data_IF_405510757243
#
_entry.id   IF_405510757243
#
_cell.length_a   1.000
_cell.length_b   1.000
_cell.length_c   1.000
_cell.angle_alpha   90.00
_cell.angle_beta   90.00
_cell.angle_gamma   90.00
#
_symmetry.space_group_name_H-M   'P 1'
#
loop_
_entity.id
_entity.type
_entity.pdbx_description
1 polymer ?
#
# COMPACT_ATOMS: atom_id res chain seq x y z
N UNK A 1 6.30 1.49 2.91
CA UNK A 1 7.14 1.23 3.72
C UNK A 1 6.80 2.40 4.91
N UNK A 2 7.35 2.24 5.70
CA UNK A 2 7.31 3.38 7.00
C UNK A 2 8.18 4.08 7.06
N UNK A 3 8.19 5.06 6.52
CA UNK A 3 9.50 6.34 6.94
C UNK A 3 9.59 6.72 8.44
N UNK A 4 9.10 6.71 9.26
CA UNK A 4 9.09 7.01 10.90
C UNK A 4 9.86 6.12 11.20
N UNK A 5 9.69 4.77 11.38
CA UNK A 5 10.20 3.74 11.97
C UNK A 5 11.60 3.00 11.04
N UNK A 6 11.60 3.17 9.72
CA UNK A 6 12.69 2.58 8.80
C UNK A 6 11.88 1.28 9.32
N UNK A 7 11.19 0.92 8.71
CA UNK A 7 10.21 -0.39 8.55
C UNK A 7 9.55 -0.94 7.16
N UNK A 8 9.86 -2.03 6.41
CA UNK A 8 9.16 -2.35 5.76
C UNK A 8 8.37 -3.50 5.45
N UNK A 9 6.81 -3.20 5.34
CA UNK A 9 6.17 -4.54 4.89
C UNK A 9 5.95 -4.76 3.40
N UNK A 10 6.22 -6.71 3.04
CA UNK A 10 5.87 -6.09 1.64
C UNK A 10 4.59 -7.32 1.99
N UNK A 11 4.03 -7.87 1.07
CA UNK A 11 3.08 -8.95 0.38
C UNK A 11 3.51 -9.15 -0.71
N UNK A 12 3.43 -10.62 -0.74
CA UNK A 12 4.18 -11.34 -1.94
C UNK A 12 2.58 -11.79 -2.09
N UNK A 13 1.66 -11.48 -3.25
CA UNK A 13 0.55 -12.06 -3.70
C UNK A 13 0.98 -13.28 -4.83
N UNK A 14 0.11 -13.89 -5.18
CA UNK A 14 0.13 -15.20 -6.11
C UNK A 14 -0.89 -15.43 -6.80
N UNK A 15 -1.75 -13.78 -7.11
CA UNK A 15 -3.24 -13.68 -7.87
C UNK A 15 -2.53 -12.15 -8.72
N UNK A 16 -3.34 -11.42 -9.40
CA UNK A 16 -3.39 -10.42 -10.26
C UNK A 16 -3.11 -9.01 -9.38
N UNK A 17 -1.79 -8.22 -9.43
CA UNK A 17 -1.79 -7.03 -9.05
C UNK A 17 -3.45 -5.93 -9.37
N UNK A 18 -4.17 -6.18 -8.69
CA UNK A 18 -5.27 -5.06 -8.03
C UNK A 18 -5.56 -4.28 -7.16
N UNK A 19 -6.45 -3.66 -7.40
CA UNK A 19 -6.47 -2.29 -6.17
C UNK A 19 -6.72 -3.31 -4.97
N UNK A 20 -7.33 -3.89 -4.81
CA UNK A 20 -7.86 -4.67 -3.93
C UNK A 20 -7.22 -5.22 -3.31
N UNK A 21 -6.00 -6.16 -4.01
CA UNK A 21 -4.64 -6.65 -3.35
C UNK A 21 -3.56 -5.43 -2.51
N UNK A 22 -3.37 -4.28 -3.46
CA UNK A 22 -2.92 -3.20 -3.21
C UNK A 22 -3.41 -2.56 -1.93
N UNK A 23 -4.64 -2.97 -1.26
CA UNK A 23 -5.45 -1.95 -0.18
C UNK A 23 -5.48 -3.06 1.10
N UNK A 24 -5.06 -4.59 0.07
CA UNK A 24 -5.25 -5.18 1.16
C UNK A 24 -4.27 -5.38 1.78
N UNK A 25 -3.22 -5.41 0.71
CA UNK A 25 -1.13 -5.57 1.48
C UNK A 25 -1.76 -4.38 2.42
N UNK A 26 -1.80 -2.78 2.54
CA UNK A 26 -2.15 -2.01 3.24
C UNK A 26 -2.89 -2.06 4.78
N UNK A 27 -3.80 -2.54 5.01
CA UNK A 27 -5.05 -3.56 6.04
C UNK A 27 -3.99 -4.12 6.57
N UNK A 28 -3.40 -5.16 6.20
CA UNK A 28 -2.69 -6.36 6.68
C UNK A 28 -1.38 -5.77 7.47
N UNK A 29 -0.76 -4.81 6.84
CA UNK A 29 -0.22 -3.75 8.10
C UNK A 29 -0.01 -3.27 8.65
N UNK A 30 -2.07 -2.38 9.06
CA UNK A 30 -2.14 -1.72 9.63
C UNK A 30 -2.63 -3.08 10.62
N UNK A 31 -3.24 -4.23 10.38
CA UNK A 31 -3.60 -5.16 11.54
C UNK A 31 -2.31 -5.72 12.30
N UNK A 32 -1.57 -5.72 11.82
CA UNK A 32 0.12 -6.39 12.28
C UNK A 32 1.00 -5.76 12.72
N UNK A 33 0.89 -4.85 12.59
CA UNK A 33 2.28 -3.62 12.53
C UNK A 33 1.74 -2.41 13.22
N UNK A 34 0.79 -1.80 12.14
CA UNK A 34 0.44 0.10 12.11
C UNK A 34 -0.44 0.02 13.33
N UNK A 35 -1.31 -0.13 14.12
CA UNK A 35 -2.28 -0.42 15.16
C UNK A 35 -1.47 0.05 16.38
N UNK A 36 -0.41 -1.15 16.40
CA UNK A 36 0.47 -1.04 17.64
C UNK A 36 1.22 -0.21 17.57
N UNK A 37 2.00 0.19 16.75
CA UNK A 37 3.39 1.39 16.28
C UNK A 37 2.42 2.85 16.53
N UNK A 38 1.48 2.95 16.38
CA UNK A 38 0.47 4.07 16.05
C UNK A 38 -0.56 3.87 16.97
N UNK A 39 -1.04 3.48 18.20
CA UNK A 39 -2.29 3.39 18.91
C UNK A 39 -3.25 4.74 18.71
N UNK A 40 -2.76 5.84 18.70
CA UNK A 40 -3.34 7.01 18.41
C UNK A 40 -3.80 8.01 17.74
N UNK A 41 -3.46 7.47 16.15
CA UNK A 41 -3.41 7.40 14.97
C UNK A 41 -5.01 7.27 14.55
N UNK A 42 -4.86 8.65 14.16
CA UNK A 42 -6.54 9.04 13.84
C UNK A 42 -6.62 9.46 11.93
N UNK A 43 -5.25 9.05 11.37
CA UNK A 43 -5.06 9.19 9.72
C UNK A 43 -4.26 8.41 9.38
N UNK A 44 -4.16 8.06 8.09
CA UNK A 44 -2.69 7.52 7.43
C UNK A 44 -2.26 8.14 6.47
N UNK A 45 -0.86 8.46 6.40
CA UNK A 45 -0.75 9.17 4.79
C UNK A 45 -0.20 7.82 3.99
N UNK A 46 -0.66 8.45 2.82
CA UNK A 46 -0.82 6.79 1.64
C UNK A 46 0.25 7.20 0.51
N UNK A 47 1.52 7.28 0.23
CA UNK A 47 1.90 8.12 -1.02
C UNK A 47 2.21 7.30 -1.78
N UNK A 48 1.28 7.13 -2.89
CA UNK A 48 1.25 6.21 -4.16
C UNK A 48 2.39 6.63 -5.11
N UNK A 49 2.29 5.57 -5.66
CA UNK A 49 3.30 5.84 -7.48
C UNK A 49 2.16 6.17 -8.23
N UNK A 50 0.83 6.13 -8.14
CA UNK A 50 -0.27 6.47 -9.13
C UNK A 50 0.05 5.42 -10.64
N UNK A 51 0.50 4.46 -10.51
CA UNK A 51 0.72 3.36 -11.50
C UNK A 51 -0.25 2.14 -11.13
N UNK A 52 -0.74 1.57 -11.93
CA UNK A 52 -1.79 0.41 -12.43
C UNK A 52 -2.78 0.69 -10.99
N UNK A 53 -2.56 -0.77 -10.29
CA UNK A 53 -4.03 -0.91 -9.24
C UNK A 53 -3.74 0.68 -8.24
N UNK A 54 -2.92 1.18 -8.04
CA UNK A 54 -3.52 1.88 -7.10
C UNK A 54 -3.04 4.21 -7.84
N UNK A 55 -3.32 4.29 -9.09
CA UNK A 55 -3.90 4.81 -10.20
C UNK A 55 -4.57 6.24 -9.64
N UNK A 56 -4.58 7.37 -9.38
CA UNK A 56 -5.47 8.44 -8.74
C UNK A 56 -6.61 8.53 -9.66
N UNK A 57 -6.99 8.05 -10.51
CA UNK A 57 -8.26 8.11 -11.46
C UNK A 57 -9.15 6.46 -11.29
N UNK A 58 -8.52 5.39 -11.35
CA UNK A 58 -8.92 4.13 -10.88
C UNK A 58 -9.92 3.73 -9.63
N UNK A 59 -11.31 3.86 -10.14
CA UNK A 59 -12.00 3.85 -9.44
C UNK A 59 -12.61 2.96 -8.32
N UNK A 60 -11.84 1.47 -8.50
CA UNK A 60 -11.69 0.22 -7.59
C UNK A 60 -10.80 0.33 -6.12
N UNK A 61 -9.42 1.58 -6.91
CA UNK A 61 -8.73 2.14 -6.08
C UNK A 61 -9.27 3.01 -4.78
N UNK A 62 -10.18 3.59 -4.90
CA UNK A 62 -10.80 4.62 -4.11
C UNK A 62 -11.88 3.54 -3.52
N UNK A 63 -12.71 3.02 -4.39
CA UNK A 63 -13.49 1.97 -3.46
C UNK A 63 -13.07 0.82 -2.30
N UNK A 64 -11.94 0.68 -2.79
CA UNK A 64 -11.69 -0.06 -1.92
C UNK A 64 -10.62 0.73 -0.75
N UNK A 65 -10.06 1.68 -0.90
CA UNK A 65 -9.67 2.86 0.08
C UNK A 65 -10.93 3.11 1.32
N UNK A 66 -12.26 3.22 0.94
CA UNK A 66 -13.37 3.69 1.52
C UNK A 66 -13.33 2.47 2.33
N UNK A 67 -13.31 0.95 1.72
CA UNK A 67 -14.04 0.04 2.84
C UNK A 67 -12.57 -0.45 3.72
N UNK A 68 -11.40 0.44 3.42
CA UNK A 68 -10.57 0.35 4.39
C UNK A 68 -10.43 1.23 5.51
N UNK A 69 -10.46 2.84 5.01
CA UNK A 69 -10.97 3.95 6.15
C UNK A 69 -12.44 3.32 7.01
N UNK A 70 -13.20 2.22 6.34
CA UNK A 70 -14.55 2.16 7.69
C UNK A 70 -14.01 1.39 8.19
N UNK A 71 -13.18 0.32 8.02
CA UNK A 71 -12.82 -1.09 9.06
C UNK A 71 -11.65 -0.34 9.73
N UNK A 72 -11.25 0.79 9.01
CA UNK A 72 -9.99 0.84 10.09
C UNK A 72 -10.54 2.33 11.11
N UNK A 73 -12.06 3.24 10.81
CA UNK A 73 -11.75 4.53 11.27
C UNK A 73 -10.69 4.90 11.25
N UNK A 74 -9.58 4.98 9.86
CA UNK A 74 -8.80 5.93 10.01
C UNK A 74 -9.13 7.01 8.77
N UNK A 75 -8.21 8.21 8.57
CA UNK A 75 -8.63 9.31 7.19
C UNK A 75 -7.64 8.85 6.81
N UNK A 76 -7.87 8.83 5.29
CA UNK A 76 -6.59 8.12 4.50
C UNK A 76 -6.51 9.51 3.57
N UNK A 77 -5.27 9.90 3.69
CA UNK A 77 -4.73 10.68 2.98
C UNK A 77 -3.82 10.02 2.07
N UNK A 78 -4.20 10.40 0.99
CA UNK A 78 -3.37 10.00 -0.44
C UNK A 78 -2.93 10.94 -0.85
N UNK A 79 -1.52 10.87 -1.17
CA UNK A 79 -0.79 11.82 -2.13
C UNK A 79 -0.07 10.68 -3.28
N UNK A 80 -0.55 11.57 -4.38
CA UNK A 80 0.14 10.47 -5.76
C UNK A 80 1.50 11.09 -6.46
N UNK A 81 2.52 10.20 -6.93
CA UNK A 81 3.71 11.12 -7.34
C UNK A 81 3.24 11.43 -8.96
N UNK A 82 3.67 12.67 -9.57
CA UNK A 82 3.67 12.60 -10.48
C UNK A 82 3.87 11.40 -11.70
N UNK A 83 2.98 11.02 -13.17
CA UNK A 83 3.87 10.34 -13.88
C UNK A 83 5.17 10.18 -14.20
N UNK A 84 5.85 8.87 -14.45
CA UNK A 84 7.39 8.83 -14.93
C UNK A 84 8.27 9.63 -12.98
N UNK A 85 7.30 9.88 -12.25
CA UNK A 85 8.47 9.95 -11.14
C UNK A 85 8.64 9.44 -10.05
N UNK A 86 8.36 7.82 -9.94
CA UNK A 86 8.24 6.51 -8.85
C UNK A 86 9.65 6.42 -8.06
N UNK A 87 10.67 7.07 -9.04
CA UNK A 87 12.63 7.25 -8.43
C UNK A 87 12.51 7.89 -7.40
N UNK A 88 11.40 8.64 -7.43
CA UNK A 88 11.65 9.72 -6.02
C UNK A 88 10.77 9.49 -5.64
N UNK A 89 9.88 8.07 -5.14
CA UNK A 89 9.62 7.08 -3.78
C UNK A 89 10.82 7.01 -3.15
N UNK A 90 10.99 7.51 -1.64
CA UNK A 90 11.64 7.11 -0.87
C UNK A 90 11.69 5.64 -0.68
N UNK A 91 10.52 4.29 -1.25
CA UNK A 91 10.69 3.17 -0.79
C UNK A 91 11.57 2.66 -1.87
N UNK A 92 12.10 3.18 -3.31
CA UNK A 92 12.75 2.34 -4.05
C UNK A 92 14.13 2.87 -3.53
N UNK A 93 14.98 3.99 -2.92
CA UNK A 93 15.66 3.61 -2.68
C UNK A 93 16.51 2.85 -1.05
N UNK A 94 15.34 3.50 -0.08
CA UNK A 94 15.47 2.69 1.05
C UNK A 94 15.06 1.25 1.29
N UNK A 95 13.91 0.82 0.45
CA UNK A 95 13.76 -0.55 0.73
C UNK A 95 13.92 -1.70 -0.55
N UNK A 96 13.59 -1.31 -1.57
CA UNK A 96 13.97 -2.27 -2.90
C UNK A 96 14.84 -2.59 -3.23
N UNK A 97 15.65 -1.21 -3.35
CA UNK A 97 17.64 -1.46 -3.75
C UNK A 97 18.15 -2.56 -2.56
N UNK A 98 17.83 -2.57 -0.87
CA UNK A 98 17.94 -3.90 -0.19
C UNK A 98 17.88 -4.84 -0.17
N UNK A 99 16.20 -4.97 -0.48
CA UNK A 99 15.68 -6.36 -0.82
C UNK A 99 16.51 -6.72 -2.14
N UNK A 100 16.86 -6.22 -3.60
CA UNK A 100 17.18 -6.52 -4.51
C UNK A 100 18.84 -7.03 -4.41
N UNK A 101 19.86 -6.10 -3.36
CA UNK A 101 20.80 -6.49 -2.59
C UNK A 101 21.23 -8.02 -2.31
N UNK A 102 19.82 -8.22 -1.68
CA UNK A 102 19.66 -9.77 -0.87
C UNK A 102 19.32 -10.73 -1.42
N UNK A 103 18.71 -10.38 -3.19
CA UNK A 103 18.50 -11.81 -3.85
C UNK A 103 19.82 -11.73 -5.01
N UNK A 104 21.24 -10.70 -4.86
CA UNK A 104 22.15 -11.52 -5.74
C UNK A 104 22.37 -12.59 -5.59
N UNK A 105 22.23 -13.01 -6.95
CA UNK A 105 23.03 -14.34 -7.31
C UNK A 105 22.00 -15.96 -6.96
N UNK A 106 20.75 -15.36 -6.58
CA UNK A 106 19.84 -16.65 -5.48
C UNK A 106 18.94 -16.60 -6.32
N UNK A 107 18.68 -17.99 -6.61
CA UNK A 107 17.32 -18.29 -7.92
C UNK A 107 16.20 -17.80 -7.11
N UNK A 108 14.80 -17.15 -7.30
CA UNK A 108 13.48 -17.38 -6.84
C UNK A 108 12.67 -18.36 -7.22
N UNK A 109 13.20 -19.80 -6.71
CA UNK A 109 12.27 -20.66 -7.48
C UNK A 109 11.44 -21.13 -6.57
N UNK A 110 11.01 -20.45 -5.63
CA UNK A 110 9.77 -20.91 -4.77
C UNK A 110 8.97 -19.75 -3.65
N UNK A 111 7.64 -19.31 -3.78
CA UNK A 111 6.89 -18.36 -3.05
C UNK A 111 7.78 -18.18 -1.45
N UNK A 112 7.88 -19.83 -0.77
CA UNK A 112 9.02 -19.59 0.50
C UNK A 112 10.62 -18.88 -0.13
N UNK A 113 11.16 -19.12 -0.51
CA UNK A 113 12.45 -18.86 -0.96
C UNK A 113 11.97 -17.38 -1.42
N UNK A 114 11.23 -16.94 -1.91
CA UNK A 114 10.85 -15.26 -2.21
C UNK A 114 10.86 -14.67 -0.93
N UNK A 115 9.69 -14.55 0.13
CA UNK A 115 9.12 -14.19 1.16
C UNK A 115 10.05 -14.39 2.28
N UNK A 116 11.42 -15.47 2.32
CA UNK A 116 12.26 -15.44 3.39
C UNK A 116 13.39 -14.36 2.99
N UNK A 117 13.79 -14.46 1.81
CA UNK A 117 14.46 -13.57 1.17
C UNK A 117 14.03 -11.90 1.32
N UNK A 118 13.14 -11.87 1.08
CA UNK A 118 12.31 -10.41 1.70
C UNK A 118 12.59 -10.06 2.54
N UNK A 119 12.21 -10.81 3.79
CA UNK A 119 12.05 -10.83 5.11
C UNK A 119 13.23 -10.60 5.73
N UNK A 120 14.73 -11.26 5.28
CA UNK A 120 15.49 -11.38 5.61
C UNK A 120 16.48 -9.75 5.42
N UNK A 121 16.09 -9.16 4.46
CA UNK A 121 16.30 -7.56 4.89
C UNK A 121 16.49 -6.86 6.09
N UNK A 122 17.88 -6.60 6.17
CA UNK A 122 18.26 -5.84 7.40
C UNK A 122 19.50 -5.17 7.10
N UNK A 123 19.27 -3.91 7.98
CA UNK A 123 20.24 -2.52 7.34
C UNK A 123 21.47 -2.18 8.69
N UNK A 124 22.65 -2.12 8.92
CA UNK A 124 22.84 -1.36 10.01
C UNK A 124 22.60 -0.19 10.28
N UNK A 125 21.50 0.58 9.29
CA UNK A 125 20.63 1.66 9.78
C UNK A 125 19.37 1.50 10.24
N UNK A 126 19.24 0.13 10.85
CA UNK A 126 18.01 -0.45 11.41
C UNK A 126 17.07 -0.31 10.45
N UNK A 127 16.97 -0.40 8.97
CA UNK A 127 15.94 -0.99 8.06
C UNK A 127 15.48 -2.81 8.67
N UNK A 128 14.27 -2.69 8.71
CA UNK A 128 13.75 -4.24 9.33
C UNK A 128 12.78 -4.30 8.29
N UNK A 129 12.43 -5.87 7.36
CA UNK A 129 11.34 -5.97 6.53
C UNK A 129 10.37 -6.98 7.08
N UNK A 130 9.41 -6.74 7.30
CA UNK A 130 8.55 -8.26 7.05
C UNK A 130 7.88 -8.32 5.91
N UNK A 131 8.41 -9.56 5.11
CA UNK A 131 7.28 -10.08 4.27
C UNK A 131 5.73 -11.32 4.69
N UNK A 132 5.13 -11.17 4.06
CA UNK A 132 4.14 -12.67 3.93
C UNK A 132 3.53 -12.70 2.80
N UNK A 133 3.02 -14.09 2.48
CA UNK A 133 2.32 -14.52 1.32
C UNK A 133 0.42 -14.37 1.40
N UNK A 134 0.62 -13.49 0.30
CA UNK A 134 -1.34 -13.72 0.19
C UNK A 134 -1.50 -14.72 -0.77
N UNK A 135 -2.67 -15.62 -0.31
CA UNK A 135 -2.99 -16.77 -1.00
C UNK A 135 -4.36 -15.98 -1.39
N UNK A 136 -5.24 -15.00 -1.22
CA UNK A 136 -6.54 -14.50 -1.37
C UNK A 136 -6.43 -14.44 -3.49
N UNK A 137 -7.37 -13.99 -3.43
CA UNK A 137 -8.05 -13.98 -4.76
C UNK A 137 -8.90 -12.60 -5.14
N UNK A 138 -8.19 -12.24 -6.18
CA UNK A 138 -8.03 -10.84 -6.52
C UNK A 138 -8.51 -10.74 -8.46
N UNK A 139 -9.91 -10.80 -8.85
CA UNK A 139 -9.79 -11.01 -9.72
C UNK A 139 -10.14 -9.71 -10.24
N UNK A 140 -10.14 -9.61 -11.92
CA UNK A 140 -9.85 -8.36 -12.31
C UNK A 140 -10.80 -7.80 -12.90
N UNK A 141 -10.75 -6.57 -14.12
CA UNK A 141 -11.78 -5.69 -14.11
C UNK A 141 -13.31 -6.21 -13.30
N UNK A 142 -13.02 -6.26 -12.25
CA UNK A 142 -14.17 -5.35 -10.95
C UNK A 142 -14.71 -4.67 -11.56
N UNK A 143 -15.86 -3.88 -11.50
CA UNK A 143 -16.26 -2.83 -12.37
C UNK A 143 -17.02 -1.91 -10.96
N UNK A 144 -17.04 -0.72 -10.38
CA UNK A 144 -17.28 -0.22 -9.66
C UNK A 144 -18.53 0.87 -10.13
N UNK A 145 -19.44 0.42 -9.83
CA UNK A 145 -20.67 1.33 -10.48
C UNK A 145 -20.69 2.95 -9.88
N UNK A 146 -21.10 3.98 -10.53
CA UNK A 146 -21.35 4.83 -10.31
C UNK A 146 -22.38 5.37 -8.73
N UNK A 147 -23.10 4.82 -8.71
CA UNK A 147 -23.85 4.88 -6.86
C UNK A 147 -22.85 4.24 -6.40
N UNK A 148 -21.89 3.14 -6.40
CA UNK A 148 -20.97 3.07 -5.33
C UNK A 148 -19.64 3.72 -5.37
N UNK A 149 -19.43 4.61 -6.52
CA UNK A 149 -18.75 5.35 -6.20
C UNK A 149 -19.08 7.05 -5.85
N UNK A 150 -20.27 7.26 -5.65
CA UNK A 150 -21.46 7.86 -5.32
C UNK A 150 -20.87 7.79 -3.46
N UNK A 151 -21.52 6.89 -3.19
CA UNK A 151 -20.52 6.26 -1.94
C UNK A 151 -19.37 7.10 -0.89
N UNK A 152 -18.46 7.11 -1.86
CA UNK A 152 -17.64 7.61 -1.73
C UNK A 152 -17.37 8.63 -0.59
N UNK A 153 -16.64 9.02 0.48
CA UNK A 153 -16.17 10.18 1.48
C UNK A 153 -14.91 10.50 0.78
N UNK A 154 -14.84 11.17 -0.26
CA UNK A 154 -13.57 11.84 -0.70
C UNK A 154 -14.02 13.44 -0.96
N UNK A 155 -12.53 13.71 -0.01
CA UNK A 155 -12.61 15.32 -0.05
C UNK A 155 -11.01 15.41 -1.02
N UNK A 156 -11.11 16.18 -2.34
CA UNK A 156 -10.42 16.44 -2.65
C UNK A 156 -9.47 17.49 -1.79
N UNK A 157 -7.55 17.49 -2.19
CA UNK A 157 -7.32 18.06 -1.64
C UNK A 157 -6.98 19.61 -2.00
N UNK A 158 -6.15 20.70 -0.99
CA UNK A 158 -6.08 21.94 -1.82
C UNK A 158 -4.87 21.71 -2.81
N UNK A 159 -3.73 21.29 -2.37
CA UNK A 159 -2.30 20.92 -3.48
C UNK A 159 -3.16 19.60 -4.36
N UNK A 160 -2.55 19.84 -5.17
CA UNK A 160 -3.21 19.11 -6.54
C UNK A 160 -4.47 17.93 -6.27
N UNK A 161 -5.50 18.75 -5.82
CA UNK A 161 -6.91 17.96 -5.74
C UNK A 161 -7.36 16.92 -6.80
N UNK A 162 -6.88 17.25 -8.10
CA UNK A 162 -7.27 16.37 -9.14
C UNK A 162 -6.36 14.68 -8.76
N UNK A 163 -4.99 14.76 -8.33
CA UNK A 163 -4.77 13.46 -8.00
C UNK A 163 -5.06 13.29 -6.65
N UNK A 164 -4.69 14.36 -5.41
CA UNK A 164 -4.05 14.00 -3.72
C UNK A 164 -5.36 13.98 -3.52
N UNK A 165 -5.98 13.43 -2.40
CA UNK A 165 -7.46 13.16 -1.93
C UNK A 165 -7.48 12.72 -0.18
N UNK A 166 -8.22 12.63 0.22
CA UNK A 166 -8.74 12.12 1.95
C UNK A 166 -9.70 11.91 1.09
N UNK A 167 -9.92 10.13 1.74
CA UNK A 167 -10.89 9.50 1.86
C UNK A 167 -11.54 9.40 3.55
N UNK A 168 -12.60 9.88 4.44
CA UNK A 168 -13.28 9.61 5.23
C UNK A 168 -13.82 8.16 5.77
N UNK A 169 -13.79 7.75 7.16
CA UNK A 169 -14.54 6.33 7.21
C UNK A 169 -15.95 7.15 7.20
N UNK A 170 -17.35 6.02 6.42
CA UNK A 170 -18.47 6.33 6.76
C UNK A 170 -18.29 6.34 8.31
N UNK A 171 -19.24 6.87 9.01
CA UNK A 171 -20.57 7.19 10.30
C UNK A 171 -20.79 5.88 10.72
N UNK A 172 -20.34 5.32 11.97
CA UNK A 172 -20.79 3.99 12.22
C UNK A 172 -22.29 4.20 12.70
#
# INVERSE_FOLDING_TARGET
YDLGRNQGWVTVGIDHDTAAFAVNTIHRWWKTLGIRAYPRASSVLIVADSGGSNGSRIRPWKWELQRLADATQLNLHVCHFPPGTSKWNKIEHRLFSFISQNWRGRPLLTHATIVKLIARTRTSTGLTVRCNLDEGRYPQKVKITDDQMATIRLRSDVFHGDWNYVIQPHER
#
